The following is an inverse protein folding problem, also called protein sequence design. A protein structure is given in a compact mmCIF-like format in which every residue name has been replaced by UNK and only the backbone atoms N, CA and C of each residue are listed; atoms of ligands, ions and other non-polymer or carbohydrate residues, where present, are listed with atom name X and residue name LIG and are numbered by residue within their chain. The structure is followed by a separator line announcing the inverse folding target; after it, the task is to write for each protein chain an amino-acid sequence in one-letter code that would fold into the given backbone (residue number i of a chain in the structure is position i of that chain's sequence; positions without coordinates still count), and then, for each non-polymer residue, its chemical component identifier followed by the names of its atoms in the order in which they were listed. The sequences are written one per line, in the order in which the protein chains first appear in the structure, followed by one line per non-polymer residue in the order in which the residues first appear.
data_IF_863246803850
#
_entry.id   IF_863246803850
#
_cell.length_a   1.000
_cell.length_b   1.000
_cell.length_c   1.000
_cell.angle_alpha   90.00
_cell.angle_beta   90.00
_cell.angle_gamma   90.00
#
_symmetry.space_group_name_H-M   'P 1'
#
loop_
_entity.id
_entity.type
_entity.pdbx_description
1 polymer ?
#
# COMPACT_ATOMS: atom_id res chain seq x y z
N UNK A 1 -15.42 4.05 -19.65
CA UNK A 1 -15.69 2.88 -18.76
C UNK A 1 -14.87 2.87 -18.05
N UNK A 2 -14.39 2.39 -17.14
CA UNK A 2 -13.08 2.15 -16.32
C UNK A 2 -12.78 0.50 -16.48
N UNK A 3 -11.44 0.09 -16.83
CA UNK A 3 -11.59 -1.11 -16.79
C UNK A 3 -10.64 -1.83 -15.63
N UNK A 4 -9.88 -1.15 -15.34
CA UNK A 4 -9.17 -1.62 -14.12
C UNK A 4 -9.32 -0.81 -12.87
N UNK A 5 -9.21 -1.36 -11.59
CA UNK A 5 -8.89 -0.84 -10.36
C UNK A 5 -7.24 -1.51 -9.03
N UNK A 6 -6.80 -0.45 -9.08
CA UNK A 6 -5.82 -0.81 -8.47
C UNK A 6 -5.80 -0.53 -6.86
N UNK A 7 -5.22 -1.47 -5.83
CA UNK A 7 -5.32 -0.77 -4.53
C UNK A 7 -3.98 -1.24 -4.41
N UNK A 8 -3.82 0.17 -3.20
CA UNK A 8 -2.38 -0.30 -2.12
C UNK A 8 -3.13 -1.43 -1.11
N UNK A 9 -2.03 -1.60 -0.46
CA UNK A 9 -2.16 -2.89 0.46
C UNK A 9 -1.96 -2.27 1.60
N UNK A 10 -0.90 -1.76 2.55
CA UNK A 10 -0.88 -1.39 4.37
C UNK A 10 -1.51 0.06 4.27
N UNK A 11 -2.62 0.15 4.93
CA UNK A 11 -3.42 1.56 4.96
C UNK A 11 -4.63 1.24 4.27
N UNK A 12 -4.12 0.79 3.31
CA UNK A 12 -5.84 0.98 2.10
C UNK A 12 -6.83 -0.66 2.41
N UNK A 13 -6.13 -1.79 2.38
CA UNK A 13 -6.90 -2.89 2.29
C UNK A 13 -6.53 -3.63 3.74
N UNK A 14 -5.66 -3.15 4.29
CA UNK A 14 -5.06 -4.26 6.06
C UNK A 14 -5.01 -2.68 6.23
N UNK A 15 -5.06 -2.81 8.07
CA UNK A 15 -3.97 -1.88 9.00
C UNK A 15 -2.93 -3.08 9.64
N UNK A 16 -1.54 -2.57 9.25
CA UNK A 16 -0.47 -3.56 9.38
C UNK A 16 0.50 -2.48 10.38
N UNK A 17 -0.15 -1.61 11.18
CA UNK A 17 0.58 -0.88 11.92
C UNK A 17 1.43 -1.82 13.02
N UNK A 18 0.47 -2.45 14.12
CA UNK A 18 1.61 -3.47 14.73
C UNK A 18 2.75 -4.04 14.46
N UNK A 19 2.66 -4.92 13.37
CA UNK A 19 3.48 -6.00 12.52
C UNK A 19 4.53 -4.92 12.09
N UNK A 20 4.25 -3.87 11.37
CA UNK A 20 5.31 -2.78 10.90
C UNK A 20 5.95 -2.18 12.02
N UNK A 21 5.20 -1.46 13.06
CA UNK A 21 6.05 -0.73 13.52
C UNK A 21 6.86 -1.83 14.80
N UNK A 22 6.44 -2.89 15.05
CA UNK A 22 6.94 -3.55 16.38
C UNK A 22 8.39 -4.11 15.19
N UNK A 23 8.03 -4.20 14.11
CA UNK A 23 9.51 -4.56 13.16
C UNK A 23 10.40 -3.45 13.12
N UNK A 24 9.84 -2.45 13.09
CA UNK A 24 10.85 -1.61 13.16
C UNK A 24 11.37 -1.26 14.49
N UNK A 25 10.68 -1.59 15.92
CA UNK A 25 11.25 -1.30 17.00
C UNK A 25 12.55 -2.31 17.38
N UNK A 26 11.85 -3.17 16.44
CA UNK A 26 12.72 -4.79 16.79
C UNK A 26 14.55 -4.37 16.33
N UNK A 27 14.32 -3.82 14.98
CA UNK A 27 15.23 -3.44 14.24
C UNK A 27 16.42 -2.36 14.89
N UNK A 28 15.43 -1.21 15.43
CA UNK A 28 16.22 -0.38 16.56
C UNK A 28 16.72 -0.36 17.75
N UNK A 29 16.05 -2.08 18.35
CA UNK A 29 16.62 -2.56 19.50
C UNK A 29 17.98 -2.93 19.72
N UNK A 30 17.73 -3.63 17.94
CA UNK A 30 19.15 -4.67 17.56
C UNK A 30 20.30 -3.89 17.36
N UNK A 31 20.32 -2.42 16.88
CA UNK A 31 21.49 -1.46 16.44
C UNK A 31 21.33 -0.60 17.71
N UNK A 32 20.98 -1.21 19.14
CA UNK A 32 21.04 0.24 19.81
C UNK A 32 20.87 1.29 20.00
N UNK A 33 19.89 1.52 19.28
CA UNK A 33 19.20 3.04 19.35
C UNK A 33 18.06 3.29 20.06
N UNK A 34 17.80 4.34 20.05
CA UNK A 34 16.34 4.56 20.83
C UNK A 34 14.96 4.47 20.01
N UNK A 35 13.85 3.80 20.64
CA UNK A 35 12.90 3.05 19.99
C UNK A 35 11.71 3.88 20.48
N UNK A 36 11.46 4.47 18.99
CA UNK A 36 10.28 5.13 19.49
C UNK A 36 8.92 4.60 19.92
N UNK A 37 7.77 5.48 20.72
CA UNK A 37 6.45 4.18 20.30
C UNK A 37 5.83 3.99 18.99
N UNK A 38 4.80 3.12 18.77
CA UNK A 38 4.39 2.93 17.63
C UNK A 38 3.63 3.86 17.10
N UNK A 39 3.15 4.97 17.95
CA UNK A 39 2.61 5.62 17.26
C UNK A 39 3.26 6.89 16.64
N UNK A 40 4.42 7.06 16.87
CA UNK A 40 5.43 7.63 16.52
C UNK A 40 6.28 7.51 15.23
N UNK A 41 5.67 6.16 14.88
CA UNK A 41 6.48 4.99 13.91
C UNK A 41 5.30 5.17 12.89
N UNK A 42 4.14 5.28 12.94
CA UNK A 42 3.09 5.55 11.73
C UNK A 42 3.42 6.12 10.56
N UNK A 43 3.98 7.30 10.46
CA UNK A 43 4.73 7.67 9.24
C UNK A 43 5.31 7.08 8.18
N UNK A 44 6.07 5.81 8.65
CA UNK A 44 6.90 4.64 8.45
C UNK A 44 5.44 3.65 7.14
N UNK A 45 4.97 3.61 7.42
CA UNK A 45 3.71 2.97 6.73
C UNK A 45 3.11 3.58 5.68
N UNK A 46 3.24 3.07 4.44
CA UNK A 46 3.11 3.42 2.83
C UNK A 46 4.16 3.44 2.45
N UNK A 47 5.39 4.40 2.59
CA UNK A 47 6.44 4.80 1.90
C UNK A 47 7.50 3.61 1.66
N UNK A 48 7.96 3.61 0.69
CA UNK A 48 9.92 2.45 1.09
C UNK A 48 10.28 2.32 1.86
N UNK A 49 10.36 0.98 2.49
CA UNK A 49 10.89 0.56 4.05
C UNK A 49 12.31 1.14 4.33
N UNK A 50 13.15 1.29 3.33
CA UNK A 50 14.69 1.48 3.28
C UNK A 50 14.91 2.93 3.60
N UNK A 51 13.90 3.67 2.24
CA UNK A 51 13.47 5.49 2.71
C UNK A 51 13.40 5.89 4.43
N UNK A 52 12.19 4.83 4.36
CA UNK A 52 12.08 5.07 6.26
C UNK A 52 13.06 5.52 6.90
N UNK A 53 14.10 3.96 6.93
CA UNK A 53 15.20 3.98 7.62
C UNK A 53 16.43 4.96 7.69
N UNK A 54 17.04 5.66 6.51
CA UNK A 54 17.38 6.45 5.55
C UNK A 54 17.17 7.60 6.48
N UNK A 55 15.69 8.07 6.97
CA UNK A 55 15.41 9.44 7.35
C UNK A 55 15.73 8.80 8.96
N UNK A 56 15.19 7.90 9.52
CA UNK A 56 15.37 7.12 11.20
C UNK A 56 17.26 7.29 11.83
N UNK A 57 17.71 6.88 10.69
CA UNK A 57 19.13 6.89 10.95
C UNK A 57 19.82 8.14 10.84
N UNK A 58 19.30 9.21 9.83
CA UNK A 58 20.32 10.19 9.46
C UNK A 58 20.63 10.42 8.36
N UNK A 59 21.03 9.01 7.88
CA UNK A 59 21.99 8.95 6.51
C UNK A 59 21.49 7.29 6.00
N UNK A 60 22.09 6.76 5.36
CA UNK A 60 22.39 5.72 4.68
C UNK A 60 23.16 4.25 5.25
N UNK A 61 24.54 4.94 5.92
CA UNK A 61 25.30 4.16 6.65
C UNK A 61 24.90 2.36 7.25
N UNK A 62 23.53 2.65 7.93
CA UNK A 62 23.32 1.11 8.12
C UNK A 62 21.75 0.70 7.99
N UNK A 63 21.64 1.34 6.79
CA UNK A 63 19.72 1.45 6.91
C UNK A 63 20.00 -0.11 6.19
N UNK A 64 20.51 -0.54 5.05
CA UNK A 64 20.39 -1.77 4.63
C UNK A 64 20.22 -2.88 5.60
N UNK A 65 21.35 -2.73 6.69
CA UNK A 65 21.37 -3.83 8.42
C UNK A 65 19.81 -3.32 8.79
N UNK A 66 19.18 -2.03 9.00
CA UNK A 66 18.20 -2.20 9.54
C UNK A 66 16.82 -2.63 8.46
N UNK A 67 16.92 -2.79 7.33
CA UNK A 67 15.96 -3.12 6.49
C UNK A 67 16.62 -4.76 6.64
N UNK A 68 17.32 -5.17 7.08
CA UNK A 68 17.69 -6.62 7.32
C UNK A 68 16.91 -7.41 8.83
N UNK A 69 17.36 -6.50 9.50
CA UNK A 69 16.93 -6.77 10.75
C UNK A 69 15.52 -6.91 10.90
N UNK A 70 14.60 -5.88 10.36
CA UNK A 70 13.14 -5.64 10.07
C UNK A 70 12.69 -6.65 9.34
N UNK A 71 13.02 -7.59 8.76
CA UNK A 71 12.50 -8.63 7.71
C UNK A 71 12.99 -9.98 8.48
N UNK A 72 13.86 -9.86 9.36
CA UNK A 72 13.74 -10.89 10.19
C UNK A 72 12.60 -11.18 10.78
N UNK A 73 12.30 -10.01 12.10
CA UNK A 73 11.07 -10.71 12.56
C UNK A 73 9.95 -10.02 11.52
N UNK A 74 9.84 -9.08 10.96
CA UNK A 74 8.88 -9.38 9.55
C UNK A 74 7.79 -10.48 9.44
N UNK A 75 8.93 -11.31 8.28
CA UNK A 75 8.73 -12.49 7.43
C UNK A 75 7.92 -13.63 8.63
N UNK A 76 8.85 -13.66 9.90
CA UNK A 76 7.94 -14.77 10.61
C UNK A 76 6.87 -14.39 11.59
N UNK A 77 6.72 -12.84 11.86
CA UNK A 77 5.32 -12.83 12.88
C UNK A 77 4.94 -11.27 12.75
N UNK A 78 5.44 -10.36 12.01
CA UNK A 78 4.99 -9.23 11.61
C UNK A 78 4.04 -9.05 10.80
N UNK A 79 4.34 -9.50 9.56
CA UNK A 79 3.24 -9.94 8.84
C UNK A 79 1.93 -10.35 8.93
N UNK A 80 1.94 -11.43 10.34
CA UNK A 80 0.31 -11.63 10.80
C UNK A 80 0.05 -10.87 11.70
N UNK A 81 0.45 -9.72 12.45
CA UNK A 81 0.52 -8.95 13.08
C UNK A 81 -0.37 -7.65 12.47
N UNK A 82 -1.16 -7.92 11.94
CA UNK A 82 -2.54 -7.48 10.64
C UNK A 82 -3.63 -7.49 10.74
N UNK A 83 -4.22 -6.69 10.33
CA UNK A 83 -5.79 -6.82 10.02
C UNK A 83 -6.60 -6.43 8.99
N UNK A 84 -7.53 -7.29 8.36
CA UNK A 84 -8.34 -6.01 7.28
C UNK A 84 -9.05 -5.33 7.80
N UNK A 85 -9.31 -4.13 6.85
CA UNK A 85 -10.26 -2.88 7.50
C UNK A 85 -11.66 -3.75 7.29
N UNK A 86 -12.48 -2.82 7.72
CA UNK A 86 -14.12 -3.47 7.89
C UNK A 86 -14.28 -2.91 6.30
N UNK A 87 -15.59 -3.90 6.00
CA UNK A 87 -16.29 -3.81 4.88
C UNK A 87 -15.61 -4.60 3.51
N UNK A 88 -13.38 -4.29 3.59
CA UNK A 88 -13.14 -4.59 2.35
C UNK A 88 -13.65 -5.74 1.61
N UNK A 89 -13.55 -6.56 2.42
CA UNK A 89 -14.14 -8.17 2.00
C UNK A 89 -15.43 -7.69 0.81
N UNK A 90 -16.75 -7.28 1.55
CA UNK A 90 -17.44 -6.71 0.84
C UNK A 90 -17.45 -5.90 -0.72
N UNK A 91 -16.74 -5.25 -0.51
CA UNK A 91 -16.61 -4.13 -1.28
C UNK A 91 -15.75 -4.44 -2.16
N UNK A 92 -14.81 -5.79 -2.57
CA UNK A 92 -13.86 -6.09 -3.18
C UNK A 92 -14.92 -7.19 -3.80
N UNK A 93 -15.54 -7.81 -3.22
CA UNK A 93 -16.70 -8.52 -4.24
C UNK A 93 -18.01 -7.88 -5.13
N UNK A 94 -18.24 -6.89 -4.56
CA UNK A 94 -18.72 -6.00 -5.67
C UNK A 94 -18.52 -5.38 -6.68
N UNK A 95 -16.90 -4.45 -6.61
CA UNK A 95 -15.79 -4.63 -7.75
C UNK A 95 -15.83 -5.70 -8.77
N UNK A 96 -15.76 -6.82 -8.21
CA UNK A 96 -14.78 -7.83 -8.69
C UNK A 96 -16.44 -8.51 -9.61
N UNK A 97 -17.32 -8.07 -9.41
CA UNK A 97 -18.63 -8.30 -10.08
C UNK A 97 -18.69 -7.53 -11.32
N UNK A 98 -18.54 -6.39 -10.74
CA UNK A 98 -18.74 -5.06 -11.56
C UNK A 98 -18.30 -4.72 -12.75
N UNK A 99 -16.39 -4.79 -12.00
CA UNK A 99 -15.72 -4.63 -13.04
C UNK A 99 -14.22 -5.20 -13.56
N UNK A 100 -14.60 -6.47 -12.99
CA UNK A 100 -13.76 -7.38 -13.51
C UNK A 100 -12.59 -8.26 -12.92
N UNK A 101 -11.71 -6.53 -13.28
CA UNK A 101 -10.26 -6.84 -13.26
C UNK A 101 -9.60 -5.82 -12.03
N UNK A 102 -9.67 -6.48 -10.90
CA UNK A 102 -8.95 -5.48 -9.72
C UNK A 102 -7.10 -6.14 -9.34
N UNK A 103 -6.50 -5.26 -8.55
CA UNK A 103 -5.10 -5.65 -8.74
C UNK A 103 -4.74 -5.29 -7.16
N UNK A 104 -3.90 -5.61 -6.81
CA UNK A 104 -2.86 -4.61 -5.87
C UNK A 104 -1.49 -4.46 -6.32
N UNK A 105 -1.34 -2.95 -5.79
CA UNK A 105 -0.31 -2.27 -6.15
C UNK A 105 0.66 -1.64 -4.96
N UNK A 106 1.63 -2.17 -4.53
CA UNK A 106 1.86 -2.10 -3.12
C UNK A 106 3.53 -1.75 -3.31
N UNK A 107 4.17 -0.78 -2.20
CA UNK A 107 5.45 -0.82 -2.27
C UNK A 107 5.92 -1.89 -1.45
N UNK A 108 5.09 -2.43 -0.56
CA UNK A 108 5.68 -3.53 0.09
C UNK A 108 6.46 -4.54 -0.97
N UNK A 109 7.43 -5.47 -0.50
CA UNK A 109 8.09 -6.34 -1.23
C UNK A 109 6.92 -7.86 -1.60
N UNK A 110 6.91 -7.89 -2.70
CA UNK A 110 5.70 -8.83 -3.62
C UNK A 110 5.58 -10.02 -2.66
N UNK A 111 6.79 -10.59 -2.12
CA UNK A 111 6.68 -12.03 -1.75
C UNK A 111 6.08 -11.88 0.03
N UNK A 112 5.97 -10.57 0.82
CA UNK A 112 4.94 -10.52 1.95
C UNK A 112 3.92 -9.84 1.49
N UNK A 113 3.86 -9.15 0.31
CA UNK A 113 2.52 -8.91 0.16
C UNK A 113 1.54 -9.85 -0.47
N UNK A 114 2.06 -10.94 -1.46
CA UNK A 114 1.59 -11.88 -1.53
C UNK A 114 1.28 -13.31 -0.10
N UNK A 115 1.80 -13.12 0.50
CA UNK A 115 1.51 -14.04 1.79
C UNK A 115 0.38 -13.48 2.92
N UNK A 116 0.58 -12.34 2.52
CA UNK A 116 -0.58 -11.36 3.33
C UNK A 116 -2.20 -11.44 2.66
N UNK A 117 -2.04 -11.56 1.37
CA UNK A 117 -3.27 -11.68 0.42
C UNK A 117 -3.58 -13.49 0.95
N UNK A 118 -2.79 -13.85 0.86
CA UNK A 118 -3.14 -15.57 1.19
C UNK A 118 -3.52 -15.69 2.56
N UNK A 119 -2.77 -15.09 3.34
CA UNK A 119 -3.44 -15.07 4.66
C UNK A 119 -4.94 -14.78 5.03
N UNK A 120 -5.59 -13.64 4.39
CA UNK A 120 -6.39 -12.83 4.74
C UNK A 120 -7.57 -13.42 3.42
N UNK A 121 -7.15 -14.32 2.63
CA UNK A 121 -7.93 -14.98 1.67
C UNK A 121 -8.45 -14.44 0.66
N UNK A 122 -7.60 -12.97 0.76
CA UNK A 122 -8.39 -12.44 -0.56
C UNK A 122 -7.83 -12.53 -1.77
N UNK A 123 -7.34 -13.52 -2.22
CA UNK A 123 -6.43 -13.77 -3.35
C UNK A 123 -7.17 -13.94 -4.27
N UNK A 124 -8.52 -14.07 -4.31
CA UNK A 124 -9.32 -14.89 -5.21
C UNK A 124 -10.07 -13.88 -6.41
N UNK A 125 -10.13 -12.26 -5.23
CA UNK A 125 -10.55 -10.93 -5.41
C UNK A 125 -9.30 -10.24 -6.64
N UNK A 126 -8.64 -10.86 -6.82
CA UNK A 126 -7.41 -10.11 -7.33
C UNK A 126 -6.55 -10.88 -9.20
N UNK A 127 -6.89 -10.33 -9.95
CA UNK A 127 -5.98 -10.81 -10.94
C UNK A 127 -4.79 -11.17 -10.86
N UNK A 128 -3.47 -10.45 -10.16
CA UNK A 128 -2.69 -10.01 -9.84
C UNK A 128 -2.41 -9.51 -8.31
N UNK A 129 -1.12 -9.74 -7.60
CA UNK A 129 -0.82 -8.66 -6.96
C UNK A 129 0.79 -7.98 -7.31
N UNK A 130 1.18 -6.91 -7.46
CA UNK A 130 2.45 -5.97 -8.00
C UNK A 130 3.03 -5.48 -6.51
N UNK A 131 4.16 -5.91 -6.49
CA UNK A 131 4.81 -5.40 -5.47
C UNK A 131 6.40 -4.72 -5.44
N UNK A 132 6.78 -4.44 -4.71
CA UNK A 132 8.59 -4.59 -4.73
C UNK A 132 8.92 -5.05 -5.24
N UNK A 133 10.34 -5.51 -5.59
CA UNK A 133 11.57 -6.69 -4.81
C UNK A 133 12.26 -5.98 -3.70
N UNK A 134 12.45 -7.22 -3.37
CA UNK A 134 13.56 -7.51 -2.07
C UNK A 134 14.60 -6.13 -2.40
N UNK A 135 15.45 -6.35 -3.26
CA UNK A 135 16.27 -5.28 -3.00
C UNK A 135 15.92 -3.71 -3.64
N UNK A 136 14.53 -3.19 -3.86
CA UNK A 136 13.78 -2.07 -3.76
C UNK A 136 13.77 -1.83 -4.81
N UNK A 137 13.96 -2.80 -6.19
CA UNK A 137 13.26 -2.54 -7.21
C UNK A 137 11.99 -2.45 -7.84
N UNK A 138 11.97 -1.15 -8.19
CA UNK A 138 9.65 -0.95 -8.12
C UNK A 138 9.13 -0.72 -6.10
N UNK A 139 10.10 -0.44 -6.00
CA UNK A 139 9.84 0.38 -4.27
C UNK A 139 9.33 1.41 -4.76
N UNK A 140 9.69 2.31 -5.63
CA UNK A 140 8.51 3.88 -5.65
C UNK A 140 7.52 3.50 -6.73
N UNK A 141 5.87 4.81 -5.93
CA UNK A 141 5.03 3.70 -6.37
C UNK A 141 4.62 3.87 -7.86
N UNK A 142 5.08 5.01 -8.42
CA UNK A 142 5.18 5.49 -9.64
C UNK A 142 5.65 4.54 -11.01
N UNK A 143 7.02 3.48 -10.61
CA UNK A 143 7.28 3.12 -11.38
C UNK A 143 6.91 1.35 -11.32
N UNK A 144 6.21 1.36 -10.46
CA UNK A 144 5.85 0.09 -9.74
C UNK A 144 4.33 -0.01 -11.05
N UNK A 145 3.78 1.13 -10.56
CA UNK A 145 2.15 1.46 -11.51
C UNK A 145 2.70 1.19 -12.83
N UNK A 146 3.86 2.25 -14.03
CA UNK A 146 3.81 1.77 -14.87
C UNK A 146 3.85 0.29 -15.59
N UNK A 147 5.14 -0.50 -14.66
CA UNK A 147 5.07 -2.04 -15.06
C UNK A 147 3.85 -2.51 -14.81
N UNK A 148 3.25 -2.44 -13.68
CA UNK A 148 1.75 -3.09 -13.44
C UNK A 148 1.46 -3.03 -14.63
N UNK A 149 0.86 -1.49 -14.87
CA UNK A 149 0.14 -1.31 -16.27
C UNK A 149 0.58 -1.93 -17.45
N UNK A 150 2.06 -2.08 -17.98
CA UNK A 150 1.90 -2.58 -18.97
C UNK A 150 2.29 -3.90 -18.96
N UNK A 151 2.15 -4.38 -17.61
CA UNK A 151 1.87 -6.28 -17.41
C UNK A 151 0.92 -6.64 -17.48
N UNK A 152 -0.40 -6.25 -16.86
CA UNK A 152 -2.02 -6.40 -16.96
C UNK A 152 -2.34 -5.60 -18.23
N UNK A 153 -1.52 -5.01 -19.08
CA UNK A 153 -2.17 -4.92 -20.53
C UNK A 153 -3.13 -3.80 -19.84
N UNK A 154 -3.26 -2.47 -19.16
CA UNK A 154 -4.34 -1.89 -19.13
C UNK A 154 -3.88 -0.27 -19.47
N UNK A 155 -4.42 0.34 -19.96
CA UNK A 155 -4.91 1.75 -20.48
C UNK A 155 -5.25 2.74 -19.26
N UNK A 156 -3.75 3.13 -18.91
CA UNK A 156 -3.94 4.10 -17.68
C UNK A 156 -4.91 4.82 -17.49
N UNK A 157 -5.28 5.78 -18.53
CA UNK A 157 -7.02 6.24 -18.69
C UNK A 157 -8.29 5.89 -18.20
N UNK A 158 -8.07 4.17 -18.53
CA UNK A 158 -9.50 3.37 -18.09
C UNK A 158 -8.86 2.79 -16.49
N UNK A 159 -7.82 3.52 -15.51
CA UNK A 159 -7.45 2.38 -14.54
C UNK A 159 -7.96 3.51 -13.39
N UNK A 160 -7.93 3.01 -12.21
CA UNK A 160 -8.00 3.29 -11.07
C UNK A 160 -7.42 3.39 -10.00
N UNK A 161 -6.59 4.30 -9.23
CA UNK A 161 -5.92 3.77 -7.72
C UNK A 161 -6.03 4.07 -6.76
N UNK A 162 -6.93 3.39 -5.76
CA UNK A 162 -7.01 3.42 -4.75
C UNK A 162 -5.94 3.67 -3.35
N UNK A 163 -5.43 4.39 -2.45
CA UNK A 163 -4.51 4.37 -1.81
C UNK A 163 -4.80 5.46 -1.02
N UNK A 164 -4.15 5.12 0.80
CA UNK A 164 -4.29 6.22 1.68
C UNK A 164 -2.74 7.18 1.96
N UNK A 165 -2.10 7.13 0.75
CA UNK A 165 -1.05 8.37 1.07
C UNK A 165 -0.49 8.57 -0.43
N UNK A 166 0.13 9.68 -0.58
CA UNK A 166 0.49 10.44 -0.93
C UNK A 166 0.80 9.97 -2.58
N UNK A 167 1.94 9.16 -2.33
CA UNK A 167 2.84 8.27 -3.11
C UNK A 167 2.28 7.63 -3.95
N UNK A 168 0.52 6.87 -3.57
CA UNK A 168 -0.18 6.27 -4.46
C UNK A 168 -0.69 7.35 -5.57
N UNK A 169 -1.14 8.42 -4.98
CA UNK A 169 -1.86 9.47 -5.53
C UNK A 169 -0.69 10.30 -6.43
N UNK A 170 0.46 10.59 -6.02
CA UNK A 170 1.72 10.79 -6.81
C UNK A 170 2.04 10.28 -8.14
N UNK A 171 2.31 9.09 -7.87
CA UNK A 171 2.50 7.63 -8.70
C UNK A 171 1.06 7.52 -9.70
N UNK A 172 0.31 6.98 -9.58
CA UNK A 172 -1.01 7.18 -10.43
C UNK A 172 -1.30 8.53 -11.25
N UNK A 173 -0.89 9.44 -10.96
CA UNK A 173 -0.60 10.73 -11.92
C UNK A 173 0.67 10.96 -12.58
N UNK A 174 1.41 10.71 -12.50
CA UNK A 174 2.38 10.14 -13.09
C UNK A 174 2.48 9.44 -14.36
N UNK A 175 1.45 8.17 -14.27
CA UNK A 175 1.25 7.25 -14.92
C UNK A 175 -0.34 7.67 -15.63
N UNK A 176 -0.47 8.79 -15.68
CA UNK A 176 -2.15 8.95 -16.12
C UNK A 176 -2.73 8.55 -15.97
N UNK A 177 -3.23 7.64 -14.43
CA UNK A 177 -3.84 7.40 -13.69
C UNK A 177 -5.04 8.33 -13.27
N UNK A 178 -6.45 7.93 -12.84
CA UNK A 178 -7.35 8.70 -11.88
C UNK A 178 -6.69 8.35 -10.63
N UNK A 179 -7.25 8.52 -9.41
CA UNK A 179 -6.42 8.19 -8.31
C UNK A 179 -7.51 8.62 -6.88
N UNK A 180 -7.95 7.90 -6.71
CA UNK A 180 -8.76 7.90 -4.61
C UNK A 180 -8.37 7.57 -3.88
N UNK A 181 -8.25 9.00 -2.95
CA UNK A 181 -7.34 8.98 -1.36
C UNK A 181 -8.41 8.28 -0.71
N UNK A 182 -7.87 7.52 0.67
CA UNK A 182 -9.06 7.22 1.36
C UNK A 182 -8.61 7.42 2.92
N UNK A 183 -9.09 8.24 3.79
CA UNK A 183 -8.98 8.24 5.28
C UNK A 183 -8.87 7.41 6.24
N UNK A 184 -8.99 6.07 6.15
CA UNK A 184 -9.18 5.28 6.96
C UNK A 184 -8.06 4.42 7.31
N UNK A 185 -7.16 5.10 6.39
CA UNK A 185 -5.81 4.27 6.21
C UNK A 185 -4.40 5.57 7.38
N UNK A 186 -3.71 5.90 6.82
CA UNK A 186 -2.65 6.68 7.53
C UNK A 186 -2.26 8.00 7.10
N UNK A 187 -2.35 8.20 5.67
CA UNK A 187 -2.33 9.68 5.26
C UNK A 187 -3.43 10.67 5.58
N UNK A 188 -2.98 12.07 6.02
CA UNK A 188 -3.99 12.96 6.30
C UNK A 188 -4.99 13.34 4.90
N UNK A 189 -6.41 14.25 5.04
CA UNK A 189 -6.58 14.71 3.81
C UNK A 189 -5.82 15.67 3.46
N UNK A 190 -5.61 16.47 3.30
CA UNK A 190 -4.67 17.76 3.39
C UNK A 190 -3.39 16.97 2.47
N UNK A 191 -2.59 15.78 2.87
CA UNK A 191 -1.41 14.71 1.96
C UNK A 191 -2.14 14.71 0.82
N UNK A 192 -3.08 14.09 1.09
CA UNK A 192 -3.86 13.42 -0.19
C UNK A 192 -4.30 14.45 -1.38
N UNK A 193 -4.90 15.82 -0.97
CA UNK A 193 -5.36 16.76 -1.46
C UNK A 193 -3.93 17.46 -2.40
N UNK A 194 -3.30 17.58 -1.40
CA UNK A 194 -1.90 18.26 -1.95
C UNK A 194 -1.47 17.72 -2.65
N UNK A 195 -1.47 15.96 -2.82
CA UNK A 195 -0.97 15.01 -3.86
C UNK A 195 -1.76 15.00 -5.45
N UNK A 196 -3.08 15.80 -5.13
CA UNK A 196 -4.02 15.49 -6.66
C UNK A 196 -4.38 14.56 -6.64
N UNK A 197 -5.71 14.35 -5.47
CA UNK A 197 -6.38 12.92 -5.50
C UNK A 197 -7.37 13.57 -6.63
N UNK A 198 -8.26 12.59 -7.09
CA UNK A 198 -9.70 13.00 -7.82
C UNK A 198 -10.77 13.05 -6.58
N UNK A 199 -10.42 12.27 -5.90
CA UNK A 199 -11.83 12.30 -4.93
C UNK A 199 -11.36 11.56 -3.43
N UNK A 200 -11.49 11.56 -2.22
CA UNK A 200 -11.54 11.16 -0.65
C UNK A 200 -12.78 10.63 -0.75
N UNK A 201 -11.90 9.67 0.00
CA UNK A 201 -13.21 8.51 0.77
C UNK A 201 -13.16 8.86 1.92
N UNK A 202 -13.96 8.48 2.92
CA UNK A 202 -13.35 8.56 4.60
C UNK A 202 -13.65 7.11 4.70
N UNK A 203 -14.31 5.78 4.21
CA UNK A 203 -14.53 5.11 4.58
C UNK A 203 -14.12 3.94 3.41
N UNK A 204 -14.17 2.30 3.15
CA UNK A 204 -14.20 1.32 2.35
C UNK A 204 -15.81 1.37 1.66
N UNK A 205 -16.42 1.60 1.92
CA UNK A 205 -18.08 1.65 1.33
C UNK A 205 -18.32 2.71 0.30
N UNK A 206 -17.40 4.18 1.42
CA UNK A 206 -17.69 5.56 0.42
C UNK A 206 -16.70 5.22 -1.14
N UNK A 207 -15.69 4.50 -1.15
CA UNK A 207 -15.18 4.07 -2.40
C UNK A 207 -16.07 2.98 -3.47
N UNK A 208 -16.84 2.45 -2.94
CA UNK A 208 -17.46 1.51 -2.88
C UNK A 208 -18.93 2.12 -4.41
N UNK A 209 -19.60 3.11 -3.30
CA UNK A 209 -20.75 4.44 -3.81
C UNK A 209 -19.73 4.94 -4.94
N UNK A 210 -18.47 5.50 -4.17
CA UNK A 210 -18.24 6.42 -5.65
C UNK A 210 -17.82 5.78 -6.84
N UNK A 211 -17.60 4.70 -6.98
CA UNK A 211 -17.14 3.78 -8.05
C UNK A 211 -18.72 3.72 -8.75
N UNK A 212 -19.31 2.89 -8.44
CA UNK A 212 -20.67 2.53 -8.68
C UNK A 212 -21.62 3.81 -9.24
N UNK A 213 -21.26 5.28 -8.50
CA UNK A 213 -22.14 6.28 -8.91
C UNK A 213 -21.52 6.61 -10.35
N UNK A 214 -20.11 6.74 -10.63
CA UNK A 214 -19.90 6.64 -12.41
C UNK A 214 -19.95 5.57 -13.63
N UNK A 215 -20.98 4.67 -13.04
CA UNK A 215 -21.67 3.82 -14.00
C UNK A 215 -22.82 4.40 -14.39
N UNK A 216 -23.38 5.39 -14.01
CA UNK A 216 -24.72 5.94 -14.56
C UNK A 216 -24.65 7.21 -15.24
#
# INVERSE_FOLDING_TARGET
MMDAIFFDLDGTLTDPKLGITSSIQYALQRLDLPVPSQDELTWCIGPPLRSSFVTMLGGEARADLAVSLYRERFGDIGLYENKVYPDIEHILAALKQSHGRLFVATSKASVFAERIIDHFRLRDYFERVFGAELDGTRADKADLLAYALKNAAVNPKRALMIGDRSHDIIGAKKNGMAAVGVLYGYGSERELIEAGASHICATPRAVLDHISGRIG
#
